data_IF_459913805520
#
_entry.id   IF_459913805520
#
_cell.length_a   1.000
_cell.length_b   1.000
_cell.length_c   1.000
_cell.angle_alpha   90.00
_cell.angle_beta   90.00
_cell.angle_gamma   90.00
#
_symmetry.space_group_name_H-M   'P 1'
#
loop_
_entity.id
_entity.type
_entity.pdbx_description
1 polymer ?
#
# COMPACT_ATOMS: atom_id res chain seq x y z
N UNK A 1 3.75 34.20 -13.48
CA UNK A 1 2.84 35.61 -12.49
C UNK A 1 2.09 34.78 -11.17
N UNK A 2 2.10 34.94 -10.07
CA UNK A 2 1.65 36.14 -9.56
C UNK A 2 0.04 36.17 -9.57
N UNK A 3 -0.51 35.00 -8.55
CA UNK A 3 -1.00 36.31 -6.86
C UNK A 3 -1.66 35.46 -6.11
N UNK A 4 -1.10 35.84 -4.59
CA UNK A 4 -1.31 35.56 -3.47
C UNK A 4 -3.17 36.13 -3.03
N UNK A 5 -3.49 35.32 -2.26
CA UNK A 5 -4.53 35.97 -1.51
C UNK A 5 -4.16 35.52 0.10
N UNK A 6 -3.02 35.94 0.89
CA UNK A 6 -3.13 36.23 2.48
C UNK A 6 -4.70 37.14 2.85
N UNK A 7 -4.83 37.68 4.10
CA UNK A 7 -4.14 37.31 5.28
C UNK A 7 -5.11 38.16 6.21
N UNK A 8 -5.45 37.99 7.61
CA UNK A 8 -5.38 38.47 8.34
C UNK A 8 -5.68 37.88 9.62
N UNK A 9 -5.51 37.46 10.72
CA UNK A 9 -3.91 38.60 11.72
C UNK A 9 -4.23 37.58 13.10
N UNK A 10 -2.36 37.40 13.22
CA UNK A 10 -1.86 38.37 13.97
C UNK A 10 -2.13 38.07 15.57
N UNK A 11 -1.63 37.88 16.36
CA UNK A 11 -0.21 38.95 17.01
C UNK A 11 0.63 38.01 18.02
N UNK A 12 1.70 37.88 18.17
CA UNK A 12 2.84 38.40 17.95
C UNK A 12 3.84 37.64 19.21
N UNK A 13 4.78 37.03 18.36
CA UNK A 13 6.73 37.98 18.74
C UNK A 13 6.99 37.62 20.32
N UNK A 14 7.48 37.04 20.21
CA UNK A 14 9.22 36.98 21.00
C UNK A 14 9.94 35.99 21.14
N UNK A 15 11.69 36.37 20.37
CA UNK A 15 12.47 35.23 20.29
C UNK A 15 12.78 34.83 21.14
N UNK A 16 14.01 34.05 21.77
CA UNK A 16 14.66 33.63 22.79
C UNK A 16 15.55 32.48 21.71
N UNK A 17 16.79 32.52 21.23
CA UNK A 17 17.95 31.90 21.13
C UNK A 17 18.46 31.34 22.34
N UNK A 18 18.01 30.21 22.93
CA UNK A 18 18.97 29.43 24.22
C UNK A 18 19.75 28.53 23.54
N UNK A 19 21.45 28.86 23.75
CA UNK A 19 22.20 27.95 23.75
C UNK A 19 22.63 27.03 24.31
N UNK A 20 23.39 25.89 24.11
CA UNK A 20 24.03 24.85 24.82
C UNK A 20 23.64 24.59 26.31
N UNK A 21 22.98 23.93 27.23
CA UNK A 21 22.27 22.97 28.27
C UNK A 21 23.56 21.54 27.93
N UNK A 22 24.10 21.21 28.29
CA UNK A 22 25.19 20.14 28.38
C UNK A 22 24.67 19.97 29.75
N UNK A 23 23.60 18.27 29.27
CA UNK A 23 23.32 17.53 30.27
C UNK A 23 24.36 16.40 31.07
N UNK A 24 24.72 17.80 32.33
CA UNK A 24 26.13 16.69 33.05
C UNK A 24 25.15 16.09 33.49
N UNK A 25 25.93 14.03 33.15
CA UNK A 25 25.08 13.24 34.21
C UNK A 25 25.10 13.35 35.13
N UNK A 26 24.57 13.76 36.08
CA UNK A 26 24.33 13.55 37.63
C UNK A 26 24.23 12.22 38.23
N UNK A 27 25.67 11.74 38.31
CA UNK A 27 26.05 10.21 38.79
C UNK A 27 25.27 10.38 40.49
N UNK A 28 24.54 9.60 40.84
CA UNK A 28 23.68 9.25 41.95
C UNK A 28 24.47 8.82 42.81
N UNK A 29 25.27 10.07 43.54
CA UNK A 29 25.81 9.73 45.05
C UNK A 29 25.02 8.98 45.84
N UNK A 30 25.54 7.99 46.31
CA UNK A 30 24.81 6.95 47.02
C UNK A 30 25.47 7.92 48.67
N UNK A 31 23.81 8.43 49.14
CA UNK A 31 23.84 9.31 50.41
C UNK A 31 22.74 8.88 51.22
N UNK A 32 23.66 7.71 52.11
CA UNK A 32 22.97 7.23 53.48
C UNK A 32 22.61 8.17 54.51
N UNK A 33 21.22 8.54 54.75
CA UNK A 33 20.53 9.05 55.88
C UNK A 33 19.16 8.59 56.01
N UNK A 34 18.55 8.49 57.39
CA UNK A 34 17.87 7.97 57.27
C UNK A 34 16.70 8.90 57.49
N UNK A 35 15.69 8.48 56.75
CA UNK A 35 14.29 9.31 56.62
C UNK A 35 13.72 8.18 56.33
N UNK A 36 12.58 7.79 56.87
CA UNK A 36 11.41 6.60 56.84
C UNK A 36 10.80 6.63 55.46
N UNK A 37 10.29 5.76 54.20
CA UNK A 37 10.42 5.76 52.91
C UNK A 37 8.75 6.28 53.53
N UNK A 38 8.59 7.55 52.59
CA UNK A 38 7.47 8.64 52.31
C UNK A 38 6.74 7.30 51.42
N UNK A 39 5.45 6.65 52.10
CA UNK A 39 5.12 5.40 51.12
C UNK A 39 4.90 6.25 49.76
N UNK A 40 5.43 5.00 49.37
CA UNK A 40 4.96 5.10 48.15
C UNK A 40 3.78 5.34 47.28
N UNK A 41 3.52 6.33 46.97
CA UNK A 41 1.90 6.60 46.23
C UNK A 41 1.56 5.00 45.53
N UNK A 42 0.51 4.83 45.05
CA UNK A 42 -0.36 3.82 43.92
C UNK A 42 0.56 4.56 42.43
N UNK A 43 0.77 5.77 42.46
CA UNK A 43 0.59 6.70 41.00
C UNK A 43 2.37 6.06 40.93
N UNK A 44 3.11 6.60 41.86
CA UNK A 44 4.43 6.99 41.94
C UNK A 44 5.65 5.53 41.66
N UNK A 45 4.59 4.27 42.42
CA UNK A 45 4.66 2.84 41.70
C UNK A 45 4.60 2.56 40.93
N UNK A 46 3.12 2.55 39.66
CA UNK A 46 2.93 2.89 38.56
C UNK A 46 3.81 3.60 37.47
N UNK A 47 4.41 4.57 37.80
CA UNK A 47 5.35 5.73 37.16
C UNK A 47 6.72 4.87 36.95
N UNK A 48 7.24 4.18 38.06
CA UNK A 48 8.72 3.31 37.69
C UNK A 48 8.29 2.08 36.86
N UNK A 49 7.47 1.72 37.17
CA UNK A 49 7.30 0.62 36.04
C UNK A 49 7.07 1.06 34.59
N UNK A 50 5.82 2.03 34.23
CA UNK A 50 6.01 2.31 33.25
C UNK A 50 7.67 3.27 32.70
N UNK A 51 8.12 3.47 33.38
CA UNK A 51 9.47 4.05 33.27
C UNK A 51 10.14 3.31 33.01
N UNK A 52 10.25 1.98 32.96
CA UNK A 52 11.19 0.56 32.32
C UNK A 52 10.83 0.67 30.82
N UNK A 53 9.62 0.67 30.13
CA UNK A 53 9.19 0.61 29.15
C UNK A 53 9.59 1.74 28.60
N UNK A 54 9.46 3.33 28.82
CA UNK A 54 10.20 3.64 28.40
C UNK A 54 11.20 4.26 28.29
N UNK A 55 12.21 3.35 28.92
CA UNK A 55 14.30 3.39 29.24
C UNK A 55 14.32 2.03 28.15
N UNK A 56 13.39 1.39 27.71
CA UNK A 56 13.45 -0.27 27.09
C UNK A 56 13.23 0.39 25.56
N UNK A 57 12.02 1.51 25.15
CA UNK A 57 11.61 1.96 23.75
C UNK A 57 12.75 2.93 23.64
N UNK A 58 13.60 3.46 24.25
CA UNK A 58 14.47 4.52 24.09
C UNK A 58 15.95 3.52 23.88
N UNK A 59 16.50 2.98 24.00
CA UNK A 59 17.41 2.00 24.00
C UNK A 59 16.81 1.13 22.39
N UNK A 60 15.74 0.23 22.60
CA UNK A 60 15.27 0.35 20.87
C UNK A 60 15.41 1.11 19.70
N UNK A 61 15.50 2.22 19.81
CA UNK A 61 15.25 3.68 19.08
C UNK A 61 17.03 3.58 19.00
N UNK A 62 17.95 3.79 19.56
CA UNK A 62 19.00 3.64 19.10
C UNK A 62 19.36 3.10 18.63
N UNK A 63 19.40 1.49 19.13
CA UNK A 63 19.75 0.45 18.60
C UNK A 63 19.38 0.58 16.64
N UNK A 64 17.82 0.88 16.86
CA UNK A 64 17.26 1.01 15.40
C UNK A 64 18.13 1.99 14.39
N UNK A 65 18.40 3.28 14.79
CA UNK A 65 18.68 4.38 14.35
C UNK A 65 20.40 3.65 13.50
N UNK A 66 20.69 3.22 15.01
CA UNK A 66 22.70 3.08 14.45
C UNK A 66 22.43 1.85 13.59
N UNK A 67 21.25 0.79 13.07
CA UNK A 67 21.50 -0.58 12.72
C UNK A 67 21.10 0.26 10.81
N UNK A 68 20.38 1.41 10.28
CA UNK A 68 20.23 2.29 9.45
C UNK A 68 21.41 2.09 8.65
N UNK A 69 22.17 2.70 9.60
CA UNK A 69 24.13 2.95 9.09
C UNK A 69 24.57 2.04 8.75
N UNK A 70 24.01 1.01 9.04
CA UNK A 70 24.85 -0.33 8.44
C UNK A 70 24.04 -1.28 7.57
N UNK A 71 22.76 -0.69 7.25
CA UNK A 71 22.02 -2.15 6.16
C UNK A 71 22.65 -1.39 4.68
N UNK A 72 23.60 -2.24 4.66
CA UNK A 72 23.79 -2.40 2.70
C UNK A 72 24.05 -4.06 2.56
N UNK A 73 24.13 -4.31 0.75
CA UNK A 73 23.15 -3.53 0.08
C UNK A 73 21.73 -3.57 0.38
N UNK A 74 20.82 -2.51 0.04
CA UNK A 74 19.37 -2.78 0.01
C UNK A 74 18.78 -2.35 -1.18
N UNK A 75 18.25 -2.76 -1.85
CA UNK A 75 17.20 -2.06 -2.86
C UNK A 75 15.43 -1.44 -2.16
N UNK A 76 15.54 -0.25 -2.28
CA UNK A 76 13.93 -0.02 -2.23
C UNK A 76 13.32 0.12 -3.11
N UNK A 77 11.94 -0.01 -3.22
CA UNK A 77 11.29 0.05 -4.19
C UNK A 77 10.06 1.06 -3.98
N UNK A 78 9.58 2.19 -4.82
CA UNK A 78 8.66 2.69 -4.54
C UNK A 78 7.98 2.71 -5.63
N UNK A 79 6.35 2.63 -6.03
CA UNK A 79 5.54 2.82 -6.53
C UNK A 79 5.01 4.27 -6.89
N UNK A 80 5.23 4.60 -8.00
CA UNK A 80 5.12 5.55 -8.88
C UNK A 80 4.01 5.48 -10.12
N UNK A 81 3.92 6.83 -10.93
CA UNK A 81 3.01 6.96 -11.99
C UNK A 81 3.72 6.19 -13.17
N UNK A 82 5.19 6.51 -13.09
CA UNK A 82 6.12 5.82 -14.23
C UNK A 82 6.55 4.02 -13.73
N UNK A 83 5.73 3.50 -13.45
CA UNK A 83 5.99 2.04 -13.08
C UNK A 83 7.17 1.78 -11.68
N UNK A 84 7.39 2.70 -11.43
CA UNK A 84 7.93 2.68 -9.96
C UNK A 84 9.34 3.43 -9.99
N UNK A 85 9.97 4.05 -8.52
CA UNK A 85 11.73 4.15 -8.34
C UNK A 85 12.13 3.30 -7.98
N UNK A 86 13.37 2.79 -8.30
CA UNK A 86 13.94 1.42 -7.63
C UNK A 86 15.45 2.37 -6.87
N UNK A 87 15.61 2.14 -5.73
CA UNK A 87 17.12 2.51 -5.26
C UNK A 87 17.98 1.83 -4.69
N UNK A 88 18.81 1.49 -5.16
CA UNK A 88 19.77 0.89 -4.55
C UNK A 88 20.59 1.88 -3.47
N UNK A 89 20.71 1.05 -2.36
CA UNK A 89 21.57 1.84 -1.34
C UNK A 89 22.51 0.94 -0.87
N UNK A 90 23.58 1.11 -1.47
CA UNK A 90 25.15 0.22 -1.28
C UNK A 90 26.44 1.27 -0.79
N UNK A 91 26.62 0.40 0.68
CA UNK A 91 28.09 1.79 0.99
C UNK A 91 28.08 2.96 1.24
N UNK A 92 26.94 3.46 1.90
CA UNK A 92 26.55 4.53 1.77
C UNK A 92 26.30 5.45 1.15
N UNK A 93 26.19 4.81 -0.43
CA UNK A 93 25.77 5.83 -1.47
C UNK A 93 24.15 5.53 -2.02
N UNK A 94 23.44 6.27 -2.55
CA UNK A 94 22.28 6.24 -3.10
C UNK A 94 22.20 6.05 -4.84
N UNK A 95 22.10 4.82 -5.21
CA UNK A 95 21.49 5.23 -7.05
C UNK A 95 19.90 4.81 -7.28
N UNK A 96 19.77 5.67 -7.69
CA UNK A 96 17.56 5.99 -8.03
C UNK A 96 17.48 5.79 -9.45
N UNK A 97 16.49 5.14 -9.89
CA UNK A 97 16.49 4.87 -11.44
C UNK A 97 14.46 4.28 -11.48
N UNK A 98 14.13 4.56 -12.53
CA UNK A 98 12.96 4.89 -12.93
C UNK A 98 13.03 3.66 -14.22
N UNK A 99 12.92 2.36 -13.84
CA UNK A 99 13.65 1.67 -15.17
C UNK A 99 12.70 1.41 -16.23
N UNK A 100 11.28 1.37 -15.86
CA UNK A 100 10.01 0.98 -16.78
C UNK A 100 10.33 1.81 -17.87
N UNK A 101 9.86 1.12 -19.07
CA UNK A 101 9.73 2.23 -20.23
C UNK A 101 8.63 3.30 -20.08
N UNK A 102 8.64 4.16 -20.94
CA UNK A 102 7.03 4.86 -20.96
C UNK A 102 5.73 4.39 -21.76
N UNK A 103 6.34 3.00 -22.46
CA UNK A 103 4.96 2.60 -23.27
C UNK A 103 4.05 1.81 -22.05
N UNK A 104 4.64 1.42 -20.59
CA UNK A 104 3.94 1.67 -19.26
C UNK A 104 2.85 2.42 -18.97
N UNK A 105 3.34 3.94 -18.65
CA UNK A 105 2.61 4.85 -18.65
C UNK A 105 1.55 5.11 -19.60
N UNK A 106 2.10 5.39 -20.82
CA UNK A 106 0.89 5.25 -21.71
C UNK A 106 -0.17 4.26 -22.01
N UNK A 107 0.02 3.05 -21.60
CA UNK A 107 -0.80 1.68 -21.71
C UNK A 107 -1.46 2.17 -20.73
N UNK A 108 -1.47 2.47 -19.73
CA UNK A 108 -2.15 2.49 -18.28
C UNK A 108 -2.86 3.60 -17.99
N UNK A 109 -2.74 4.61 -18.44
CA UNK A 109 -3.30 6.58 -18.90
C UNK A 109 -4.47 5.83 -19.92
N UNK A 110 -4.25 5.15 -21.33
CA UNK A 110 -5.61 4.99 -22.04
C UNK A 110 -6.63 3.94 -21.15
N UNK A 111 -6.37 3.22 -20.57
CA UNK A 111 -6.83 1.81 -19.97
C UNK A 111 -7.26 2.20 -18.91
N UNK A 112 -6.88 3.23 -18.38
CA UNK A 112 -7.52 4.14 -17.16
C UNK A 112 -9.17 4.71 -17.71
N UNK A 113 -9.15 5.07 -18.88
CA UNK A 113 -10.66 5.91 -19.37
C UNK A 113 -11.73 5.28 -18.66
N UNK A 114 -12.19 4.45 -18.84
CA UNK A 114 -13.18 3.82 -18.58
C UNK A 114 -13.92 4.20 -16.89
N UNK A 115 -12.15 4.07 -16.18
CA UNK A 115 -12.23 4.58 -14.50
C UNK A 115 -12.23 6.22 -14.19
N UNK A 116 -11.86 6.72 -15.48
CA UNK A 116 -11.91 8.46 -15.38
C UNK A 116 -13.34 8.93 -15.54
N UNK A 117 -14.10 8.10 -16.83
CA UNK A 117 -15.55 8.32 -16.94
C UNK A 117 -16.60 7.77 -15.36
N UNK A 118 -16.28 6.72 -14.88
CA UNK A 118 -16.44 6.02 -13.39
C UNK A 118 -16.89 7.43 -12.68
N UNK A 119 -15.60 8.09 -12.68
CA UNK A 119 -14.56 8.72 -11.65
C UNK A 119 -15.66 10.21 -11.66
N UNK A 120 -16.64 10.46 -12.52
CA UNK A 120 -17.27 11.47 -13.35
C UNK A 120 -18.85 11.30 -13.03
N UNK A 121 -19.20 10.03 -12.87
CA UNK A 121 -20.57 9.65 -13.36
C UNK A 121 -20.73 8.89 -11.76
N UNK A 122 -19.98 8.22 -11.31
CA UNK A 122 -20.36 7.83 -10.11
C UNK A 122 -21.23 7.93 -8.88
N UNK A 123 -21.02 9.72 -8.92
CA UNK A 123 -22.09 10.73 -7.68
C UNK A 123 -23.15 10.36 -8.13
N UNK A 124 -23.38 10.07 -9.57
CA UNK A 124 -24.67 10.84 -9.59
C UNK A 124 -25.43 9.36 -10.29
N UNK A 125 -25.15 8.16 -9.99
CA UNK A 125 -25.48 7.15 -10.03
C UNK A 125 -27.16 6.85 -9.39
N UNK A 126 -27.79 5.59 -9.80
CA UNK A 126 -29.27 5.34 -8.59
C UNK A 126 -28.41 4.52 -7.42
N UNK A 127 -28.98 5.02 -6.33
CA UNK A 127 -28.54 3.92 -5.11
C UNK A 127 -28.92 2.54 -5.08
N UNK A 128 -29.83 2.56 -6.31
CA UNK A 128 -30.52 0.57 -6.42
C UNK A 128 -29.53 0.02 -7.37
N UNK A 129 -28.95 -1.25 -7.26
CA UNK A 129 -28.40 -1.76 -7.96
C UNK A 129 -29.28 -2.49 -8.94
N UNK A 130 -29.30 -2.45 -9.89
CA UNK A 130 -30.23 -2.71 -11.62
C UNK A 130 -29.68 -4.59 -11.80
N UNK A 131 -30.38 -5.44 -12.19
CA UNK A 131 -30.36 -6.50 -12.75
C UNK A 131 -29.12 -6.87 -13.02
N UNK A 132 -27.79 -6.87 -12.81
CA UNK A 132 -26.49 -7.00 -13.33
C UNK A 132 -26.46 -7.68 -13.07
N UNK A 133 -25.27 -9.00 -13.98
CA UNK A 133 -24.45 -10.63 -13.87
C UNK A 133 -23.95 -10.28 -12.85
N UNK A 134 -22.97 -9.17 -12.05
CA UNK A 134 -22.39 -9.18 -11.17
C UNK A 134 -23.49 -8.40 -9.80
N UNK A 135 -24.69 -7.67 -9.75
CA UNK A 135 -25.46 -7.09 -8.58
C UNK A 135 -25.30 -7.47 -7.29
N UNK A 136 -25.26 -9.01 -7.28
CA UNK A 136 -24.64 -9.64 -5.98
C UNK A 136 -23.56 -9.43 -4.91
N UNK A 137 -22.57 -8.67 -6.34
CA UNK A 137 -21.05 -8.29 -5.84
C UNK A 137 -20.80 -6.75 -5.11
N UNK A 138 -22.12 -6.23 -5.28
CA UNK A 138 -22.35 -4.70 -5.01
C UNK A 138 -22.82 -4.49 -3.75
N UNK A 139 -22.07 -3.81 -2.82
CA UNK A 139 -22.44 -3.89 -1.75
C UNK A 139 -23.37 -2.47 -1.88
N UNK A 140 -24.41 -2.68 -1.47
CA UNK A 140 -24.92 -1.76 -1.08
C UNK A 140 -25.08 -0.03 -0.55
N UNK A 141 -24.08 -0.54 0.70
CA UNK A 141 -23.68 0.55 1.49
C UNK A 141 -22.47 1.40 0.52
N UNK A 142 -21.42 0.67 0.33
CA UNK A 142 -20.61 1.15 -0.72
C UNK A 142 -20.77 2.22 -1.92
N UNK A 143 -22.23 1.49 -2.54
CA UNK A 143 -22.91 1.76 -3.99
C UNK A 143 -23.95 3.24 -3.11
N UNK A 144 -24.17 3.25 -2.23
CA UNK A 144 -24.61 4.63 -1.61
C UNK A 144 -23.43 5.70 -1.20
N UNK A 145 -22.73 5.34 -0.30
CA UNK A 145 -21.48 6.64 -0.50
C UNK A 145 -21.37 6.72 -1.58
N UNK A 146 -21.00 5.91 -2.98
CA UNK A 146 -20.07 6.60 -4.07
C UNK A 146 -21.83 7.48 -4.89
N UNK A 147 -22.50 7.36 -4.76
CA UNK A 147 -23.78 7.70 -5.48
C UNK A 147 -24.31 8.96 -4.85
N UNK A 148 -23.57 9.62 -4.09
CA UNK A 148 -24.07 10.54 -3.04
C UNK A 148 -24.74 11.33 -3.81
N UNK A 149 -25.06 11.80 -5.03
CA UNK A 149 -25.83 13.39 -5.86
C UNK A 149 -27.18 12.53 -6.48
N UNK A 150 -27.42 11.65 -6.67
CA UNK A 150 -28.44 10.99 -7.09
C UNK A 150 -28.62 11.06 -8.55
N UNK A 151 -29.46 10.37 -9.40
CA UNK A 151 -29.74 10.19 -10.47
C UNK A 151 -30.93 11.15 -11.08
N UNK A 152 -31.03 11.95 -10.22
CA UNK A 152 -32.01 13.15 -10.46
C UNK A 152 -31.60 14.56 -11.04
N UNK A 153 -30.25 14.60 -11.51
CA UNK A 153 -29.49 15.93 -11.74
C UNK A 153 -28.55 15.51 -12.84
N UNK A 154 -28.42 16.52 -14.27
CA UNK A 154 -27.61 16.76 -15.24
C UNK A 154 -25.89 16.82 -14.80
N UNK A 155 -25.78 17.62 -13.59
CA UNK A 155 -24.72 17.89 -13.21
C UNK A 155 -22.83 17.52 -13.63
N UNK A 156 -23.13 15.94 -14.12
CA UNK A 156 -21.91 15.20 -14.89
C UNK A 156 -21.68 15.40 -15.70
N UNK A 157 -22.80 16.45 -17.00
CA UNK A 157 -22.44 16.67 -17.93
C UNK A 157 -21.37 17.54 -18.54
N UNK A 158 -20.98 18.46 -17.72
CA UNK A 158 -20.32 19.67 -17.81
C UNK A 158 -18.58 18.64 -17.61
N UNK A 159 -18.62 18.15 -16.27
CA UNK A 159 -17.03 17.19 -16.08
C UNK A 159 -17.26 16.10 -17.23
N UNK A 160 -18.04 14.93 -17.80
CA UNK A 160 -17.88 14.26 -18.24
C UNK A 160 -17.55 15.02 -19.61
N UNK A 161 -18.15 15.94 -20.27
CA UNK A 161 -17.33 16.53 -21.54
C UNK A 161 -15.87 17.05 -21.52
N UNK A 162 -15.51 17.82 -20.42
CA UNK A 162 -14.22 18.41 -20.42
C UNK A 162 -13.36 16.60 -20.10
N UNK A 163 -13.80 15.71 -19.50
CA UNK A 163 -13.19 15.03 -19.96
C UNK A 163 -12.95 14.06 -21.21
N UNK A 164 -14.09 14.14 -21.74
CA UNK A 164 -13.75 13.36 -23.13
C UNK A 164 -12.86 14.54 -24.39
N UNK A 165 -12.92 15.75 -24.04
CA UNK A 165 -12.06 16.32 -24.70
C UNK A 165 -10.92 16.33 -24.63
N UNK A 166 -9.92 16.27 -23.23
CA UNK A 166 -8.93 15.55 -23.44
C UNK A 166 -8.76 14.17 -23.75
N UNK A 167 -9.99 13.00 -24.14
CA UNK A 167 -10.25 11.76 -24.94
C UNK A 167 -9.56 12.37 -26.09
N UNK A 168 -10.38 13.20 -27.11
CA UNK A 168 -10.55 13.22 -28.15
C UNK A 168 -8.71 14.39 -28.67
N UNK A 169 -8.54 14.81 -27.87
CA UNK A 169 -7.00 14.90 -27.90
C UNK A 169 -6.03 14.14 -28.04
N UNK A 170 -6.13 13.33 -26.93
CA UNK A 170 -5.10 12.30 -26.51
C UNK A 170 -4.99 11.30 -28.37
N UNK A 171 -6.56 11.31 -28.59
CA UNK A 171 -7.14 10.25 -29.83
C UNK A 171 -6.10 10.29 -31.23
N UNK A 172 -6.66 11.65 -31.32
CA UNK A 172 -5.52 12.91 -32.50
C UNK A 172 -4.42 12.54 -32.28
N UNK A 173 -3.67 12.34 -31.34
CA UNK A 173 -2.21 12.59 -31.29
C UNK A 173 -1.92 11.13 -31.17
N UNK A 174 -2.73 10.07 -31.01
CA UNK A 174 -2.35 8.41 -30.83
C UNK A 174 -1.12 7.77 -31.99
N UNK A 175 -1.37 8.16 -32.96
CA UNK A 175 -0.44 7.63 -34.35
C UNK A 175 0.76 8.25 -34.40
N UNK A 176 1.26 9.42 -33.69
CA UNK A 176 2.54 9.90 -33.48
C UNK A 176 2.62 10.04 -31.52
N UNK A 177 2.20 8.74 -31.38
CA UNK A 177 2.52 8.22 -29.58
C UNK A 177 3.70 7.12 -30.00
N UNK A 178 4.04 6.91 -30.74
CA UNK A 178 5.42 6.25 -30.84
C UNK A 178 5.19 4.49 -30.19
N UNK A 179 3.84 4.62 -30.18
CA UNK A 179 3.32 2.89 -29.66
C UNK A 179 3.36 1.71 -30.18
N UNK A 180 3.36 0.89 -30.44
CA UNK A 180 3.55 -0.78 -30.93
C UNK A 180 1.80 -0.68 -31.57
N UNK A 181 2.10 -1.24 -32.87
CA UNK A 181 0.66 -0.90 -33.33
C UNK A 181 -0.37 -1.46 -33.58
N UNK A 182 -0.24 -2.78 -32.71
CA UNK A 182 -1.07 -3.49 -31.65
C UNK A 182 -2.05 -2.34 -30.72
N UNK A 183 -0.80 -1.83 -29.78
CA UNK A 183 -1.18 -0.87 -29.14
C UNK A 183 -1.79 0.24 -29.45
N UNK A 184 -1.71 1.01 -30.68
CA UNK A 184 -2.45 1.84 -31.44
C UNK A 184 -3.65 1.34 -31.64
N UNK A 185 -3.77 0.34 -32.10
CA UNK A 185 -5.31 -0.08 -32.14
C UNK A 185 -6.11 -0.57 -31.01
N UNK A 186 -5.65 -1.34 -30.31
CA UNK A 186 -6.55 -0.67 -29.08
C UNK A 186 -6.49 0.06 -28.00
N UNK A 187 -5.49 1.24 -28.08
CA UNK A 187 -5.89 2.37 -27.84
C UNK A 187 -6.46 3.41 -28.28
N UNK A 188 -6.71 3.47 -29.83
CA UNK A 188 -7.96 3.84 -30.58
C UNK A 188 -9.21 3.04 -30.40
N UNK A 189 -9.53 2.22 -30.40
CA UNK A 189 -10.98 1.58 -30.34
C UNK A 189 -11.24 1.99 -28.77
N UNK A 190 -10.33 1.86 -27.76
CA UNK A 190 -11.00 1.94 -26.61
C UNK A 190 -11.15 3.54 -26.06
N UNK A 191 -10.25 4.52 -26.87
CA UNK A 191 -11.22 6.25 -26.57
C UNK A 191 -12.31 6.18 -27.71
N UNK A 192 -12.28 5.60 -28.59
CA UNK A 192 -13.46 5.92 -29.94
C UNK A 192 -14.73 5.54 -29.25
N UNK A 193 -14.73 4.12 -28.26
CA UNK A 193 -15.91 3.38 -27.55
C UNK A 193 -16.11 4.28 -26.19
N UNK A 194 -15.33 4.93 -25.92
CA UNK A 194 -15.00 6.15 -24.53
C UNK A 194 -16.30 7.64 -25.27
N UNK A 195 -15.65 7.90 -26.41
CA UNK A 195 -16.07 9.75 -26.69
C UNK A 195 -17.77 9.19 -27.15
N UNK A 196 -17.68 7.60 -28.09
CA UNK A 196 -19.17 7.17 -28.22
C UNK A 196 -20.19 7.16 -26.85
N UNK A 197 -19.70 6.49 -25.51
CA UNK A 197 -20.46 5.94 -24.60
C UNK A 197 -20.50 7.98 -24.03
N UNK A 198 -19.74 8.65 -23.90
CA UNK A 198 -19.71 10.08 -23.79
C UNK A 198 -21.05 10.73 -24.49
N UNK A 199 -21.01 10.82 -25.89
CA UNK A 199 -21.87 11.62 -26.28
C UNK A 199 -22.83 11.21 -26.95
N UNK A 200 -23.19 9.99 -26.57
CA UNK A 200 -24.84 9.42 -25.91
C UNK A 200 -25.52 9.54 -24.59
N UNK A 201 -24.61 9.80 -23.87
CA UNK A 201 -25.11 9.97 -22.46
C UNK A 201 -25.53 10.86 -22.42
N UNK A 202 -24.44 11.76 -22.86
CA UNK A 202 -24.51 13.68 -23.15
C UNK A 202 -26.33 14.00 -24.18
N UNK A 203 -26.16 13.38 -25.03
CA UNK A 203 -27.35 13.80 -25.96
C UNK A 203 -28.50 13.11 -25.61
N UNK A 204 -28.60 12.14 -24.68
CA UNK A 204 -29.71 11.98 -24.21
C UNK A 204 -29.91 12.65 -22.74
N UNK A 205 -28.70 12.83 -22.36
CA UNK A 205 -29.40 13.88 -20.94
C UNK A 205 -29.41 12.40 -19.94
N UNK A 206 -28.94 11.16 -19.66
CA UNK A 206 -28.95 9.75 -18.76
C UNK A 206 -28.12 9.00 -19.15
N UNK A 207 -27.63 8.29 -18.30
CA UNK A 207 -26.92 7.22 -18.47
C UNK A 207 -27.43 5.99 -17.08
N UNK A 208 -27.17 5.10 -17.14
CA UNK A 208 -27.18 3.86 -15.89
C UNK A 208 -26.38 2.75 -15.67
N UNK A 209 -26.10 2.14 -14.79
CA UNK A 209 -25.09 1.22 -14.46
C UNK A 209 -24.76 0.08 -15.88
N UNK A 210 -26.00 0.25 -16.16
CA UNK A 210 -26.37 -0.89 -17.45
C UNK A 210 -25.02 -0.32 -18.94
N UNK A 211 -25.92 0.38 -19.21
CA UNK A 211 -25.07 1.05 -20.49
C UNK A 211 -23.44 1.96 -20.10
N UNK A 212 -23.13 1.83 -18.80
CA UNK A 212 -21.96 1.98 -18.52
C UNK A 212 -21.23 0.66 -18.11
N UNK A 213 -21.46 -0.61 -17.75
CA UNK A 213 -21.25 -2.11 -17.63
C UNK A 213 -21.11 -2.32 -19.47
N UNK A 214 -22.03 -2.62 -20.16
CA UNK A 214 -21.49 -2.58 -22.00
C UNK A 214 -20.71 -1.67 -22.25
N UNK A 215 -20.58 -0.30 -21.82
CA UNK A 215 -19.35 0.44 -22.15
C UNK A 215 -18.04 -0.32 -22.19
N UNK A 216 -18.04 -0.57 -20.62
CA UNK A 216 -16.34 -0.82 -19.68
C UNK A 216 -16.27 -2.48 -20.36
N UNK A 217 -17.49 -3.22 -20.62
CA UNK A 217 -17.06 -4.49 -20.88
C UNK A 217 -17.03 -4.71 -22.27
N UNK A 218 -17.12 -3.71 -23.24
CA UNK A 218 -16.65 -3.86 -24.59
C UNK A 218 -15.72 -3.64 -24.82
N UNK A 219 -14.75 -2.74 -23.73
CA UNK A 219 -13.37 -2.42 -24.41
C UNK A 219 -12.55 -3.22 -23.47
N UNK A 220 -13.12 -4.10 -22.71
CA UNK A 220 -11.99 -5.02 -21.99
C UNK A 220 -10.95 -5.65 -22.22
N UNK A 221 -11.06 -6.20 -23.74
CA UNK A 221 -10.15 -6.99 -24.67
C UNK A 221 -8.84 -5.89 -24.68
N UNK A 222 -9.42 -4.76 -25.58
CA UNK A 222 -8.37 -3.15 -25.58
C UNK A 222 -7.79 -3.41 -24.42
N UNK A 223 -7.95 -2.81 -22.86
CA UNK A 223 -7.78 -2.58 -21.62
C UNK A 223 -6.37 -4.16 -21.67
N UNK A 224 -7.12 -5.60 -21.98
CA UNK A 224 -6.09 -6.53 -22.00
C UNK A 224 -5.07 -6.55 -22.98
N UNK A 225 -5.07 -6.21 -23.54
CA UNK A 225 -3.83 -5.94 -24.90
C UNK A 225 -2.98 -5.38 -24.37
N UNK A 226 -3.23 -3.67 -23.69
CA UNK A 226 -2.56 -2.67 -23.07
C UNK A 226 -1.95 -2.61 -21.87
N UNK A 227 -2.49 -4.11 -21.19
CA UNK A 227 -1.61 -4.57 -19.80
C UNK A 227 -0.66 -5.60 -19.91
N UNK A 228 -1.05 -6.89 -21.22
CA UNK A 228 0.07 -7.01 -21.91
C UNK A 228 1.33 -6.27 -22.08
N UNK A 229 1.29 -4.86 -22.93
CA UNK A 229 2.46 -3.65 -23.26
C UNK A 229 2.98 -3.49 -22.24
N UNK A 230 2.22 -3.29 -20.68
CA UNK A 230 2.36 -3.04 -20.11
C UNK A 230 3.53 -3.45 -19.04
N UNK A 231 3.05 -5.06 -18.67
CA UNK A 231 2.97 -5.77 -17.86
C UNK A 231 5.42 -6.38 -18.62
N UNK A 232 5.28 -6.12 -20.32
CA UNK A 232 6.19 -6.77 -20.65
C UNK A 232 7.43 -5.45 -20.25
N UNK A 233 7.03 -4.17 -20.29
CA UNK A 233 7.54 -2.68 -20.12
C UNK A 233 8.33 -3.35 -18.41
N UNK A 234 7.46 -3.23 -17.68
CA UNK A 234 7.51 -3.48 -16.58
C UNK A 234 8.84 -4.59 -15.72
N UNK A 235 8.40 -5.83 -16.35
CA UNK A 235 9.41 -7.22 -16.28
C UNK A 235 10.60 -6.96 -17.42
N UNK A 236 11.05 -6.05 -18.01
CA UNK A 236 12.06 -5.78 -19.05
C UNK A 236 12.60 -4.75 -18.39
N UNK A 237 12.06 -3.39 -17.91
CA UNK A 237 12.92 -2.69 -16.84
C UNK A 237 13.12 -3.46 -15.57
N UNK A 238 12.72 -3.92 -14.94
CA UNK A 238 12.75 -4.33 -13.85
C UNK A 238 14.00 -5.26 -13.84
N UNK A 239 13.80 -6.51 -14.81
CA UNK A 239 14.68 -7.56 -14.62
C UNK A 239 16.36 -7.02 -15.08
N UNK A 240 16.13 -5.54 -15.93
CA UNK A 240 17.52 -4.99 -16.17
C UNK A 240 18.15 -4.55 -14.93
N UNK A 241 17.31 -3.40 -14.35
CA UNK A 241 17.83 -2.76 -13.57
C UNK A 241 18.62 -3.76 -12.03
N UNK A 242 17.70 -4.80 -12.24
CA UNK A 242 18.19 -5.83 -11.21
C UNK A 242 19.61 -6.75 -11.73
N UNK A 243 19.38 -6.58 -12.55
CA UNK A 243 20.62 -7.29 -13.38
C UNK A 243 22.24 -6.59 -13.08
N UNK A 244 21.66 -5.14 -13.59
CA UNK A 244 22.73 -4.13 -13.58
C UNK A 244 23.09 -4.29 -12.54
N UNK A 245 22.18 -3.66 -10.93
CA UNK A 245 22.82 -4.03 -9.89
C UNK A 245 23.83 -4.86 -9.09
N UNK A 246 22.99 -6.33 -9.53
CA UNK A 246 23.97 -7.45 -9.21
C UNK A 246 25.25 -7.24 -9.66
N UNK A 247 25.55 -6.96 -10.99
CA UNK A 247 26.77 -6.46 -11.76
C UNK A 247 27.73 -5.86 -10.64
N UNK A 248 27.21 -4.94 -10.50
CA UNK A 248 27.85 -3.82 -9.89
C UNK A 248 27.89 -4.51 -7.94
N UNK A 249 27.20 -4.93 -7.37
CA UNK A 249 27.75 -5.13 -5.98
C UNK A 249 28.23 -6.46 -6.11
N UNK A 250 27.91 -6.86 -7.17
CA UNK A 250 28.57 -8.55 -7.41
C UNK A 250 28.28 -9.46 -6.26
N UNK A 251 28.09 -10.58 -6.79
CA UNK A 251 27.70 -12.15 -6.08
C UNK A 251 27.67 -12.22 -4.65
N UNK A 252 28.75 -12.07 -3.90
CA UNK A 252 29.12 -12.34 -2.68
C UNK A 252 28.29 -11.38 -1.28
N UNK A 253 27.71 -10.19 -2.29
CA UNK A 253 26.78 -9.54 -1.47
C UNK A 253 25.46 -9.57 -1.83
N UNK A 254 25.37 -9.72 -2.98
CA UNK A 254 23.72 -9.73 -3.69
C UNK A 254 22.93 -11.07 -3.19
N UNK A 255 23.85 -12.52 -2.92
CA UNK A 255 23.42 -13.28 -2.20
C UNK A 255 21.87 -12.98 -0.97
N UNK A 256 22.56 -11.91 0.09
CA UNK A 256 22.13 -11.49 0.85
C UNK A 256 21.76 -10.31 0.93
N UNK A 257 21.08 -10.26 -0.53
CA UNK A 257 20.63 -8.49 -0.95
C UNK A 257 19.39 -8.58 0.00
N UNK A 258 18.59 -7.49 0.99
CA UNK A 258 17.44 -7.17 1.17
C UNK A 258 16.92 -6.59 0.38
N UNK A 259 15.49 -6.31 -0.18
CA UNK A 259 14.78 -5.59 -1.32
C UNK A 259 13.43 -5.17 -0.23
N UNK A 260 13.23 -3.87 -0.21
CA UNK A 260 11.74 -3.12 0.44
C UNK A 260 10.72 -2.60 -0.76
N UNK A 261 9.93 -3.31 -0.88
CA UNK A 261 8.92 -2.86 -2.20
C UNK A 261 7.41 -2.19 -0.65
N UNK A 262 7.91 -0.90 -0.96
CA UNK A 262 6.58 -0.03 -0.62
C UNK A 262 5.27 0.12 -1.83
N UNK A 263 4.35 -1.03 -0.70
CA UNK A 263 3.28 -1.40 -1.96
C UNK A 263 1.95 -0.48 -1.14
N UNK A 264 0.72 -0.28 -2.07
CA UNK A 264 -0.33 0.58 -1.18
C UNK A 264 -1.46 -0.96 -0.57
N UNK A 265 -2.15 -0.47 -0.07
CA UNK A 265 -2.81 -2.08 0.51
C UNK A 265 -4.34 -2.24 -0.36
N UNK A 266 -4.62 -1.17 -1.45
CA UNK A 266 -5.72 -2.13 -2.57
C UNK A 266 -4.75 -3.17 -3.90
N UNK A 267 -3.26 -2.83 -3.66
CA UNK A 267 -2.17 -3.52 -4.35
C UNK A 267 -1.14 -4.37 -3.88
N UNK A 268 -1.41 -4.66 -2.60
CA UNK A 268 -0.23 -6.01 -1.71
C UNK A 268 -0.25 -6.91 -2.07
N UNK A 269 -1.52 -7.29 -2.30
CA UNK A 269 -1.67 -9.08 -2.59
C UNK A 269 -1.24 -8.66 -3.91
N UNK A 270 -0.18 -9.78 -4.08
CA UNK A 270 0.49 -10.18 -6.02
C UNK A 270 1.28 -9.25 -6.30
N UNK A 271 1.57 -7.82 -5.10
CA UNK A 271 2.45 -7.23 -6.01
C UNK A 271 3.30 -7.56 -7.15
N UNK A 272 2.72 -6.64 -7.73
CA UNK A 272 3.85 -6.29 -9.28
C UNK A 272 5.12 -6.78 -9.39
N UNK A 273 6.00 -5.46 -8.51
CA UNK A 273 7.18 -5.54 -8.18
C UNK A 273 7.42 -6.46 -7.36
N UNK A 274 6.95 -6.89 -6.31
CA UNK A 274 7.29 -8.78 -5.83
C UNK A 274 7.26 -9.30 -6.76
N UNK A 275 6.17 -9.84 -7.73
CA UNK A 275 6.02 -10.81 -8.33
C UNK A 275 7.74 -10.94 -9.22
N UNK A 276 8.48 -9.73 -9.91
CA UNK A 276 9.08 -9.40 -10.94
C UNK A 276 10.47 -9.80 -10.39
N UNK A 277 10.55 -9.06 -8.96
CA UNK A 277 12.01 -8.88 -8.37
C UNK A 277 12.25 -10.44 -7.60
N UNK A 278 11.06 -10.98 -7.07
CA UNK A 278 11.48 -12.61 -6.49
C UNK A 278 12.43 -13.55 -7.09
N UNK A 279 12.62 -13.85 -8.59
CA UNK A 279 13.41 -14.72 -9.21
C UNK A 279 14.66 -13.94 -9.39
N UNK A 280 14.85 -12.46 -9.33
CA UNK A 280 16.53 -12.30 -9.53
C UNK A 280 17.07 -11.93 -8.19
N UNK A 281 16.21 -12.62 -7.16
CA UNK A 281 16.86 -12.96 -5.90
C UNK A 281 17.52 -14.15 -5.59
N UNK A 282 18.12 -14.67 -4.65
CA UNK A 282 18.84 -15.71 -3.77
C UNK A 282 17.03 -15.97 -3.59
N UNK A 283 16.69 -17.22 -4.39
CA UNK A 283 15.83 -18.42 -3.78
C UNK A 283 16.06 -19.02 -2.45
N UNK A 284 17.06 -18.69 -1.78
CA UNK A 284 17.13 -19.66 -0.45
C UNK A 284 17.10 -18.72 0.40
N UNK A 285 16.61 -17.36 0.28
CA UNK A 285 17.02 -15.77 1.12
C UNK A 285 15.32 -15.04 0.71
N UNK A 286 15.13 -15.18 -0.37
CA UNK A 286 13.83 -14.39 -0.76
C UNK A 286 12.88 -14.02 -0.18
N UNK A 287 12.08 -15.31 0.46
CA UNK A 287 11.09 -15.41 1.69
C UNK A 287 11.33 -14.58 2.94
N UNK A 288 12.57 -14.00 3.51
CA UNK A 288 12.83 -13.07 4.58
C UNK A 288 13.51 -11.78 3.73
N UNK A 289 13.68 -12.12 2.64
CA UNK A 289 14.79 -10.88 2.64
C UNK A 289 13.84 -9.90 1.44
N UNK A 290 12.83 -10.44 1.08
CA UNK A 290 12.11 -9.41 -0.09
C UNK A 290 10.71 -8.74 0.55
N UNK A 291 11.10 -8.25 1.18
CA UNK A 291 10.13 -7.19 2.34
C UNK A 291 9.02 -6.21 1.37
N UNK A 292 7.18 -6.63 1.52
CA UNK A 292 6.32 -5.94 1.61
C UNK A 292 6.09 -4.61 2.74
N UNK A 293 5.94 -3.34 2.37
CA UNK A 293 5.43 -2.86 3.41
C UNK A 293 4.17 -2.39 2.79
N UNK A 294 2.74 -2.83 2.81
CA UNK A 294 1.51 -1.94 2.26
C UNK A 294 1.94 -0.61 3.17
N UNK A 295 1.58 0.94 2.32
CA UNK A 295 1.47 1.68 3.17
C UNK A 295 -0.04 2.75 2.55
N UNK A 296 -0.14 3.36 3.43
CA UNK A 296 -1.71 4.10 2.94
C UNK A 296 -1.24 5.20 2.09
N UNK A 297 -0.59 5.64 2.01
CA UNK A 297 0.06 6.40 0.64
C UNK A 297 1.61 6.52 0.69
N UNK A 298 2.32 7.20 -0.83
CA UNK A 298 3.56 7.03 -0.96
C UNK A 298 4.57 8.03 0.33
N UNK A 299 5.13 7.51 0.94
CA UNK A 299 6.05 8.32 2.11
C UNK A 299 7.13 9.20 1.50
N UNK A 300 7.20 10.67 2.29
CA UNK A 300 7.56 11.94 2.28
C UNK A 300 9.29 11.54 1.56
N UNK A 301 9.71 10.49 2.73
CA UNK A 301 11.25 9.97 2.50
C UNK A 301 11.16 8.31 2.71
N UNK A 302 10.97 8.07 1.44
CA UNK A 302 10.69 6.21 1.11
C UNK A 302 11.53 5.50 1.18
N UNK A 303 13.02 6.15 1.39
CA UNK A 303 14.11 4.94 1.67
C UNK A 303 14.33 5.23 3.31
N UNK A 304 14.29 6.46 3.77
CA UNK A 304 14.03 6.03 5.47
C UNK A 304 13.47 5.04 5.99
N UNK A 305 12.30 5.65 5.36
CA UNK A 305 10.72 4.53 5.89
C UNK A 305 11.18 3.17 5.39
N UNK A 306 12.15 2.81 4.50
CA UNK A 306 12.39 0.84 4.25
C UNK A 306 13.65 1.10 5.19
N UNK A 307 14.33 1.63 5.01
CA UNK A 307 15.15 1.13 6.24
C UNK A 307 15.06 0.89 7.65
N UNK A 308 14.45 2.26 8.52
CA UNK A 308 13.76 1.99 9.29
C UNK A 308 13.18 0.78 9.38
N UNK A 309 11.96 0.58 9.03
CA UNK A 309 11.44 -0.94 8.87
C UNK A 309 11.93 -2.16 8.66
N UNK A 310 13.38 -2.06 8.04
CA UNK A 310 14.23 -3.49 7.65
C UNK A 310 14.97 -3.34 9.00
N UNK A 311 15.64 -2.52 9.49
CA UNK A 311 16.31 -2.44 10.91
C UNK A 311 15.81 -2.78 12.19
N UNK A 312 14.17 -2.52 12.03
CA UNK A 312 13.49 -3.20 13.38
C UNK A 312 12.85 -4.74 13.05
N UNK A 313 13.31 -5.18 11.44
CA UNK A 313 12.64 -6.77 11.41
C UNK A 313 14.29 -7.06 11.52
N UNK A 314 15.45 -6.84 10.98
CA UNK A 314 16.58 -7.33 11.58
C UNK A 314 16.91 -7.46 12.87
N UNK A 315 16.62 -6.56 13.85
CA UNK A 315 17.10 -6.16 14.74
C UNK A 315 16.02 -7.51 16.17
N UNK A 316 15.00 -7.30 15.36
CA UNK A 316 13.77 -8.12 16.05
C UNK A 316 13.94 -9.79 15.59
N UNK A 317 14.60 -9.89 14.43
CA UNK A 317 15.06 -11.31 13.74
C UNK A 317 16.00 -11.86 15.12
N UNK A 318 17.09 -10.88 15.67
CA UNK A 318 18.00 -11.72 16.78
C UNK A 318 17.44 -11.06 17.91
N UNK A 319 16.19 -10.53 18.43
CA UNK A 319 16.33 -10.60 19.62
C UNK A 319 14.97 -11.38 20.08
N UNK A 320 14.45 -11.78 18.85
CA UNK A 320 13.01 -13.05 19.36
C UNK A 320 13.77 -14.32 19.62
N UNK A 321 15.24 -14.46 18.78
CA UNK A 321 15.87 -16.21 19.41
C UNK A 321 16.73 -15.96 21.14
N UNK A 322 16.85 -14.19 21.03
CA UNK A 322 17.82 -14.02 22.60
C UNK A 322 16.47 -14.28 23.65
N UNK A 323 15.58 -13.28 23.39
CA UNK A 323 14.55 -12.96 24.16
C UNK A 323 13.63 -14.31 24.50
N UNK A 324 13.19 -14.99 23.68
CA UNK A 324 12.08 -16.25 24.05
C UNK A 324 13.31 -17.54 23.45
N UNK A 325 14.29 -17.65 24.07
CA UNK A 325 15.30 -18.93 23.49
C UNK A 325 14.40 -20.22 23.45
N UNK A 326 13.59 -20.50 24.25
CA UNK A 326 12.87 -21.42 24.50
C UNK A 326 11.41 -22.02 23.75
N UNK A 327 11.07 -20.37 23.57
CA UNK A 327 9.43 -20.61 23.23
C UNK A 327 9.83 -20.17 21.34
N UNK A 328 9.63 -20.57 20.57
CA UNK A 328 9.92 -20.16 19.48
C UNK A 328 8.38 -19.91 18.44
N UNK A 329 7.14 -20.13 18.61
CA UNK A 329 6.25 -19.65 18.76
C UNK A 329 6.27 -18.31 18.98
N UNK A 330 6.24 -17.79 20.44
CA UNK A 330 6.60 -16.44 20.96
C UNK A 330 7.56 -15.83 20.02
N UNK A 331 8.90 -16.37 20.22
CA UNK A 331 10.05 -15.72 19.15
C UNK A 331 9.16 -15.34 17.83
N UNK A 332 9.11 -16.36 17.07
CA UNK A 332 7.74 -15.74 15.16
C UNK A 332 7.00 -14.87 15.91
N UNK A 333 6.08 -14.99 16.94
CA UNK A 333 5.32 -13.65 16.93
C UNK A 333 6.19 -11.94 17.02
N UNK A 334 7.24 -12.31 18.05
CA UNK A 334 8.40 -11.15 17.97
C UNK A 334 8.49 -10.32 16.45
N UNK A 335 9.04 -11.52 15.66
CA UNK A 335 9.93 -11.01 14.61
C UNK A 335 8.90 -11.21 13.05
N UNK A 336 8.11 -11.58 13.07
CA UNK A 336 6.91 -11.91 12.13
C UNK A 336 5.71 -11.28 11.88
N UNK A 337 4.39 -11.50 11.26
CA UNK A 337 3.60 -10.40 11.17
C UNK A 337 2.55 -10.83 12.45
N UNK A 338 2.44 -11.71 12.95
CA UNK A 338 1.43 -12.21 13.58
C UNK A 338 1.47 -11.00 15.07
N UNK A 339 0.66 -10.29 16.04
CA UNK A 339 0.78 -10.17 16.84
C UNK A 339 1.25 -10.55 18.51
N UNK A 340 2.52 -10.43 19.38
CA UNK A 340 2.59 -10.89 20.15
C UNK A 340 1.56 -11.26 21.17
N UNK A 341 0.63 -10.60 21.69
CA UNK A 341 -0.70 -10.57 22.11
C UNK A 341 -1.70 -11.19 21.51
N UNK A 342 -1.56 -12.12 20.59
CA UNK A 342 -2.96 -12.49 19.70
C UNK A 342 -3.25 -13.72 20.46
N UNK A 343 -2.27 -14.12 20.86
CA UNK A 343 -2.45 -15.82 21.39
C UNK A 343 -3.66 -15.77 22.73
N UNK A 344 -3.19 -14.66 23.18
CA UNK A 344 -3.72 -14.26 24.49
C UNK A 344 -4.93 -14.10 24.77
N UNK A 345 -4.85 -12.94 23.77
CA UNK A 345 -5.71 -12.37 23.47
C UNK A 345 -7.27 -13.27 23.07
N UNK A 346 -7.04 -14.32 22.21
CA UNK A 346 -7.50 -15.46 21.59
C UNK A 346 -8.25 -16.30 22.58
N UNK A 347 -7.35 -16.77 23.56
CA UNK A 347 -7.50 -17.46 24.74
C UNK A 347 -8.59 -17.16 25.67
N UNK A 348 -8.31 -15.61 25.60
CA UNK A 348 -9.05 -14.91 26.87
C UNK A 348 -10.33 -14.60 26.06
N UNK A 349 -10.79 -14.78 25.17
CA UNK A 349 -12.13 -14.54 24.14
C UNK A 349 -12.57 -16.05 23.88
N UNK A 350 -11.88 -17.19 24.17
CA UNK A 350 -12.76 -18.40 23.90
C UNK A 350 -12.19 -19.06 22.29
N UNK A 351 -11.40 -18.14 21.66
CA UNK A 351 -11.29 -18.05 20.69
C UNK A 351 -9.98 -19.08 20.11
N UNK A 352 -9.91 -19.29 18.39
CA UNK A 352 -8.55 -19.93 17.85
C UNK A 352 -8.11 -19.02 17.02
N UNK A 353 -6.52 -18.80 17.02
CA UNK A 353 -6.26 -18.18 15.75
C UNK A 353 -6.96 -18.86 14.47
N UNK A 354 -6.86 -17.80 13.74
CA UNK A 354 -7.30 -17.86 12.56
C UNK A 354 -6.42 -19.25 11.96
N UNK A 355 -6.66 -20.36 11.18
CA UNK A 355 -5.20 -21.47 10.54
C UNK A 355 -4.48 -20.36 9.27
N UNK A 356 -2.92 -20.49 9.60
CA UNK A 356 -2.38 -19.96 8.45
C UNK A 356 -2.61 -20.01 7.49
N UNK A 357 -3.50 -19.47 6.66
CA UNK A 357 -3.69 -19.63 5.09
C UNK A 357 -1.99 -20.14 4.68
N UNK A 358 -2.19 -20.92 4.77
CA UNK A 358 -0.79 -21.62 4.16
C UNK A 358 -0.85 -21.25 2.53
N UNK A 359 0.24 -20.04 1.94
CA UNK A 359 0.54 -19.42 0.83
C UNK A 359 1.44 -20.68 -0.27
N UNK A 360 0.29 -21.93 -0.29
CA UNK A 360 0.84 -22.36 -1.29
C UNK A 360 -0.01 -22.24 -2.82
N UNK A 361 0.39 -21.53 -3.49
CA UNK A 361 0.43 -21.52 -5.17
C UNK A 361 1.40 -22.52 -5.44
N UNK A 362 0.76 -23.66 -5.53
CA UNK A 362 1.25 -24.53 -6.69
C UNK A 362 -0.14 -25.19 -7.39
N UNK A 363 -0.44 -25.24 -8.86
CA UNK A 363 -0.60 -26.43 -9.37
C UNK A 363 -1.90 -27.46 -9.33
N UNK A 364 -3.13 -26.95 -10.15
CA UNK A 364 -3.89 -28.03 -11.11
C UNK A 364 -4.37 -29.20 -10.67
N UNK A 365 -6.13 -29.07 -11.05
CA UNK A 365 -6.41 -30.59 -11.72
C UNK A 365 -8.07 -30.77 -11.19
N UNK A 366 -8.58 -30.81 -12.06
CA UNK A 366 -10.26 -30.42 -11.82
C UNK A 366 -10.57 -31.96 -11.06
N UNK A 367 -12.17 -31.92 -10.77
CA UNK A 367 -12.87 -32.76 -10.47
C UNK A 367 -14.35 -32.30 -9.82
N UNK A 368 -15.33 -32.42 -10.09
CA UNK A 368 -16.67 -31.90 -9.59
C UNK A 368 -17.38 -33.00 -8.57
N UNK A 369 -17.83 -32.43 -7.97
CA UNK A 369 -19.44 -32.74 -7.52
C UNK A 369 -19.75 -32.58 -5.94
N UNK A 370 -20.98 -31.60 -5.98
CA UNK A 370 -22.24 -31.79 -4.85
C UNK A 370 -22.28 -31.29 -3.55
N UNK A 371 -22.26 -30.01 -3.74
CA UNK A 371 -23.61 -29.82 -2.33
C UNK A 371 -23.55 -29.88 -1.43
N UNK A 372 -23.38 -28.72 -0.16
CA UNK A 372 -24.33 -28.92 0.97
C UNK A 372 -24.23 -27.52 1.61
N UNK A 373 -25.34 -26.82 1.22
CA UNK A 373 -25.97 -25.66 1.88
C UNK A 373 -25.95 -25.88 3.72
N UNK A 374 -25.19 -24.37 3.98
CA UNK A 374 -25.27 -23.88 5.50
C UNK A 374 -24.90 -22.85 5.77
N UNK A 375 -25.91 -22.03 5.74
CA UNK A 375 -26.43 -20.27 6.07
C UNK A 375 -25.57 -20.02 7.18
N UNK A 376 -24.56 -19.27 6.78
CA UNK A 376 -23.77 -18.16 7.85
C UNK A 376 -24.34 -17.54 8.09
N UNK A 377 -25.12 -17.57 9.33
CA UNK A 377 -25.83 -16.66 10.27
C UNK A 377 -26.58 -17.07 11.21
N UNK A 378 -24.84 -16.61 11.72
CA UNK A 378 -25.09 -16.24 13.41
C UNK A 378 -23.49 -16.66 13.96
N UNK A 379 -22.45 -14.98 13.84
CA UNK A 379 -21.20 -14.76 14.72
C UNK A 379 -21.04 -13.26 14.68
N UNK A 380 -21.83 -12.24 14.78
CA UNK A 380 -21.69 -11.27 15.38
C UNK A 380 -22.18 -11.40 16.91
N UNK A 381 -21.00 -10.76 17.67
CA UNK A 381 -20.95 -10.79 18.87
C UNK A 381 -21.89 -9.43 19.59
N UNK A 382 -21.85 -8.54 18.32
CA UNK A 382 -22.58 -7.62 18.84
C UNK A 382 -24.30 -7.28 18.81
N UNK A 383 -24.68 -8.44 18.15
CA UNK A 383 -26.47 -8.11 17.96
C UNK A 383 -27.09 -8.48 18.80
N UNK A 384 -26.22 -8.35 20.23
CA UNK A 384 -27.54 -8.44 21.05
C UNK A 384 -28.62 -7.39 21.72
N UNK A 385 -29.67 -6.87 20.43
CA UNK A 385 -31.04 -6.11 20.91
C UNK A 385 -31.18 -6.18 22.21
N UNK A 386 -30.94 -4.88 22.70
CA UNK A 386 -31.48 -4.41 23.92
C UNK A 386 -32.96 -4.24 24.01
N UNK A 387 -33.71 -5.08 24.83
CA UNK A 387 -35.12 -5.31 24.73
C UNK A 387 -35.44 -4.11 25.94
N UNK A 388 -36.37 -3.47 25.36
CA UNK A 388 -36.90 -2.49 26.31
C UNK A 388 -38.63 -3.28 27.25
N UNK A 389 -38.08 -3.18 28.67
CA UNK A 389 -39.62 -3.10 29.14
C UNK A 389 -38.89 -2.84 30.44
#
# INVERSE_FOLDING_TARGET
MTTRRGFLGTATAAGAVTILGSSTATAVTAGTTGTEPVGSTVENARESILAVNRGMRANYAVLKSDLIKHLSPVVVVQNDARGGKFTLVHNGTQESANPVSPVFELAKSISHVPLGIFSTIAPYLSDKVPNLPNADRIDPHDLKMVAFRGAGTTDWITPLKNFAANLTVARGNLDDADLPAEMVTSCGQLLDAALKFVDTSVASKSFDMKSFEDFSGSVYPNIRTNMKYAADAQIAGVQQIMKKWRAQIGEEEWKDLYTVVLSQWTTSVLNQNTIIIRPCMNPAKVDTHLIDLPAVEPPADPIFVALDNLARIVQDNIAAEMVFPVDHVVADALKGQQDLLSDEILDQLGGTAPGALTSSATTSGLAATSGLAASAADACPFHKKVAQA
#
